data_IF_442550520118
#
_entry.id   IF_442550520118
#
_cell.length_a   1.000
_cell.length_b   1.000
_cell.length_c   1.000
_cell.angle_alpha   90.00
_cell.angle_beta   90.00
_cell.angle_gamma   90.00
#
_symmetry.space_group_name_H-M   'P 1'
#
loop_
_entity.id
_entity.type
_entity.pdbx_description
1 polymer ?
#
# COMPACT_ATOMS: atom_id res chain seq x y z
N UNK A 1 -22.35 -13.77 -13.48
CA UNK A 1 -21.17 -14.02 -12.74
C UNK A 1 -20.01 -14.15 -13.05
N UNK A 2 -19.26 -13.01 -12.78
CA UNK A 2 -18.20 -12.93 -13.14
C UNK A 2 -16.94 -13.76 -12.09
N UNK A 3 -16.25 -15.02 -12.63
CA UNK A 3 -15.12 -15.33 -11.87
C UNK A 3 -14.17 -14.43 -11.86
N UNK A 4 -13.68 -13.53 -11.72
CA UNK A 4 -12.02 -13.27 -11.87
C UNK A 4 -10.99 -14.25 -11.12
N UNK A 5 -10.89 -14.49 -12.68
CA UNK A 5 -9.37 -15.53 -12.00
C UNK A 5 -8.51 -15.30 -11.64
N UNK A 6 -7.72 -15.10 -9.71
CA UNK A 6 -6.74 -14.39 -9.30
C UNK A 6 -6.03 -15.14 -10.02
N UNK A 7 -5.07 -14.20 -10.49
CA UNK A 7 -3.46 -14.95 -10.77
C UNK A 7 -2.51 -15.13 -9.83
N UNK A 8 -2.29 -16.01 -9.84
CA UNK A 8 -0.85 -16.29 -8.67
C UNK A 8 -0.35 -15.57 -8.62
N UNK A 9 -0.30 -14.69 -9.19
CA UNK A 9 0.48 -13.24 -8.77
C UNK A 9 0.16 -12.38 -7.57
N UNK A 10 -1.10 -12.32 -7.47
CA UNK A 10 -2.07 -11.52 -6.76
C UNK A 10 -2.36 -12.12 -5.07
N UNK A 11 -2.35 -13.71 -5.21
CA UNK A 11 -2.17 -14.39 -4.13
C UNK A 11 -0.75 -14.13 -3.39
N UNK A 12 0.37 -14.30 -4.38
CA UNK A 12 1.82 -14.14 -3.45
C UNK A 12 1.56 -12.87 -2.94
N UNK A 13 1.52 -11.78 -3.99
CA UNK A 13 1.56 -10.00 -3.65
C UNK A 13 0.65 -9.69 -2.22
N UNK A 14 -0.40 -10.66 -2.09
CA UNK A 14 -1.22 -10.27 -0.39
C UNK A 14 -0.62 -10.98 0.74
N UNK A 15 -0.06 -12.09 -0.05
CA UNK A 15 0.63 -12.97 1.34
C UNK A 15 2.06 -12.24 1.88
N UNK A 16 2.76 -11.39 0.58
CA UNK A 16 3.98 -10.40 1.29
C UNK A 16 3.15 -9.31 1.61
N UNK A 17 2.54 -8.41 1.48
CA UNK A 17 1.67 -7.46 1.94
C UNK A 17 1.45 -8.05 3.46
N UNK A 18 0.48 -9.11 4.02
CA UNK A 18 0.12 -9.27 5.21
C UNK A 18 1.40 -9.28 5.95
N UNK A 19 2.09 -10.10 5.48
CA UNK A 19 3.51 -10.76 6.36
C UNK A 19 4.40 -9.07 6.48
N UNK A 20 4.51 -8.09 5.80
CA UNK A 20 5.24 -7.06 6.13
C UNK A 20 5.00 -5.79 6.73
N UNK A 21 3.26 -5.93 6.43
CA UNK A 21 2.54 -4.56 6.74
C UNK A 21 2.81 -4.50 8.70
N UNK A 22 2.94 -5.88 9.58
CA UNK A 22 2.89 -5.78 10.78
C UNK A 22 4.60 -5.86 11.06
N UNK A 23 5.30 -5.58 10.44
CA UNK A 23 6.73 -5.63 10.50
C UNK A 23 6.81 -3.70 10.06
N UNK A 24 6.52 -3.21 9.07
CA UNK A 24 6.35 -1.90 9.52
C UNK A 24 5.39 -0.99 10.40
N UNK A 25 4.16 -1.41 10.49
CA UNK A 25 4.01 -1.26 11.79
C UNK A 25 5.02 -1.46 13.32
N UNK A 26 5.28 -2.20 13.12
CA UNK A 26 5.79 -2.43 14.57
C UNK A 26 7.44 -1.25 14.50
N UNK A 27 8.33 -1.44 13.72
CA UNK A 27 9.10 -0.91 13.52
C UNK A 27 9.47 0.26 12.32
N UNK A 28 8.89 0.62 11.82
CA UNK A 28 8.71 1.33 10.54
C UNK A 28 8.51 2.79 11.25
N UNK A 29 9.10 3.80 10.53
CA UNK A 29 9.31 5.04 11.12
C UNK A 29 8.46 5.84 9.95
N UNK A 30 7.17 6.58 10.64
CA UNK A 30 6.83 7.93 10.31
C UNK A 30 7.61 8.92 9.76
N UNK A 31 7.62 9.11 8.28
CA UNK A 31 8.47 9.63 7.49
C UNK A 31 7.96 11.03 7.20
N UNK A 32 6.33 10.84 6.86
CA UNK A 32 5.55 12.22 6.40
C UNK A 32 4.51 12.06 6.76
N UNK A 33 3.79 12.83 7.77
CA UNK A 33 2.53 12.82 7.93
C UNK A 33 2.01 14.61 6.89
N UNK A 34 1.11 14.44 6.05
CA UNK A 34 0.62 15.26 5.56
C UNK A 34 -0.94 15.71 5.16
N UNK A 35 -1.43 16.75 5.52
CA UNK A 35 -3.10 16.51 5.40
C UNK A 35 -3.76 15.50 5.88
N UNK A 36 -3.81 14.37 4.54
CA UNK A 36 -4.94 13.38 4.61
C UNK A 36 -3.99 11.80 4.44
N UNK A 37 -2.43 11.90 4.38
CA UNK A 37 -1.68 10.77 4.32
C UNK A 37 -0.69 10.98 5.17
N UNK A 38 -0.70 9.57 5.79
CA UNK A 38 0.64 8.73 6.78
C UNK A 38 1.30 7.96 5.89
N UNK A 39 2.71 8.28 5.91
CA UNK A 39 3.38 7.55 5.34
C UNK A 39 4.45 6.97 6.26
N UNK A 40 4.85 5.62 6.30
CA UNK A 40 5.40 5.01 7.15
C UNK A 40 6.42 3.83 6.37
N UNK A 41 7.88 4.72 6.77
CA UNK A 41 9.03 4.05 6.18
C UNK A 41 9.83 2.83 6.83
N UNK A 42 10.19 1.85 6.53
CA UNK A 42 10.77 0.75 7.34
C UNK A 42 12.31 0.43 6.12
N UNK A 43 13.51 0.76 6.73
CA UNK A 43 14.60 -0.10 6.10
C UNK A 43 15.05 -0.76 6.93
N UNK A 44 15.24 -2.13 6.17
CA UNK A 44 16.28 -3.13 6.54
C UNK A 44 17.24 -3.50 5.93
N UNK A 45 18.49 -2.65 6.14
CA UNK A 45 19.90 -3.33 4.97
C UNK A 45 18.84 -3.16 3.74
N UNK A 46 19.25 -3.93 2.53
CA UNK A 46 19.27 -3.76 0.99
C UNK A 46 17.61 -3.12 1.28
N UNK A 47 16.29 -3.83 2.00
CA UNK A 47 15.30 -3.10 1.57
C UNK A 47 14.43 -2.28 2.42
N UNK A 48 14.16 -1.60 1.57
CA UNK A 48 13.15 -0.19 1.68
C UNK A 48 11.86 -0.45 1.51
N UNK A 49 10.66 -0.76 2.58
CA UNK A 49 9.47 -0.65 2.97
C UNK A 49 8.83 0.96 2.89
N UNK A 50 7.77 0.91 2.13
CA UNK A 50 6.95 1.99 2.14
C UNK A 50 5.34 1.95 2.52
N UNK A 51 4.40 2.16 3.49
CA UNK A 51 3.58 1.90 3.67
C UNK A 51 2.79 3.58 3.63
N UNK A 52 1.76 3.76 2.92
CA UNK A 52 1.15 4.95 2.97
C UNK A 52 -0.43 4.06 3.43
N UNK A 53 -0.86 5.07 4.36
CA UNK A 53 -2.32 5.02 4.76
C UNK A 53 -3.00 6.13 4.62
N UNK A 54 -4.49 6.68 4.55
CA UNK A 54 -5.13 8.41 4.99
C UNK A 54 -4.94 8.19 6.14
N UNK A 55 -4.48 9.36 6.60
CA UNK A 55 -4.31 10.18 7.68
C UNK A 55 -6.14 10.28 8.14
N UNK A 56 -6.69 10.00 9.06
CA UNK A 56 -8.02 9.91 9.58
C UNK A 56 -7.69 10.20 10.64
N UNK A 57 -8.31 11.80 11.06
CA UNK A 57 -8.75 11.93 12.78
C UNK A 57 -10.57 11.67 12.00
N UNK A 58 -10.51 9.85 12.84
CA UNK A 58 -11.99 9.89 12.71
C UNK A 58 -13.26 10.99 13.35
N UNK A 59 -14.03 11.47 12.24
CA UNK A 59 -15.42 11.73 12.87
C UNK A 59 -16.52 11.62 11.78
N UNK A 60 -17.36 10.26 11.83
CA UNK A 60 -18.17 10.04 11.01
C UNK A 60 -19.51 11.37 11.04
N UNK A 61 -19.14 12.13 10.94
CA UNK A 61 -20.40 12.87 10.08
C UNK A 61 -20.16 13.90 9.28
N UNK A 62 -18.81 14.12 8.72
CA UNK A 62 -18.41 15.09 7.88
C UNK A 62 -17.93 14.56 6.13
N UNK A 63 -18.88 12.88 5.57
CA UNK A 63 -18.53 12.69 4.57
C UNK A 63 -19.00 13.35 3.40
N UNK A 64 -19.91 14.51 3.30
CA UNK A 64 -20.80 14.85 2.45
C UNK A 64 -20.34 16.26 2.39
N UNK A 65 -19.01 16.72 1.49
CA UNK A 65 -18.89 17.61 0.71
C UNK A 65 -18.23 17.50 -0.55
N UNK A 66 -19.29 17.74 -2.14
CA UNK A 66 -18.57 17.39 -2.99
C UNK A 66 -17.11 18.11 -3.75
N UNK A 67 -17.26 19.48 -2.92
CA UNK A 67 -15.69 20.15 -3.28
C UNK A 67 -14.77 19.55 -3.35
N UNK A 68 -14.13 19.20 -2.35
CA UNK A 68 -12.99 18.58 -1.53
C UNK A 68 -12.69 17.09 -2.55
N UNK A 69 -13.40 16.14 -3.23
CA UNK A 69 -13.17 15.28 -4.35
C UNK A 69 -11.96 15.93 -5.25
N UNK A 70 -12.39 16.96 -5.55
CA UNK A 70 -11.89 17.88 -6.92
C UNK A 70 -10.64 18.67 -6.80
N UNK A 71 -9.95 19.42 -5.45
CA UNK A 71 -8.77 19.75 -5.50
C UNK A 71 -7.41 18.39 -5.06
N UNK A 72 -8.48 17.33 -4.72
CA UNK A 72 -7.05 16.28 -4.48
C UNK A 72 -7.22 15.26 -5.71
N UNK A 73 -8.12 15.08 -6.32
CA UNK A 73 -8.02 14.34 -7.92
C UNK A 73 -6.89 15.38 -9.26
N UNK A 74 -6.70 16.79 -8.80
CA UNK A 74 -5.76 16.55 -9.88
C UNK A 74 -4.25 16.59 -9.28
N UNK A 75 -3.51 16.08 -8.16
CA UNK A 75 -2.58 15.88 -7.99
C UNK A 75 -1.88 14.91 -7.90
N UNK A 76 -3.09 14.16 -8.04
CA UNK A 76 -2.32 12.74 -8.18
C UNK A 76 -3.06 11.84 -9.28
N UNK A 77 -2.45 11.64 -10.05
CA UNK A 77 -2.05 10.35 -11.48
C UNK A 77 -2.63 9.22 -10.53
N UNK A 78 -3.84 9.27 -10.66
CA UNK A 78 -4.37 8.10 -9.38
C UNK A 78 -3.54 6.88 -8.88
N UNK A 79 -3.53 7.11 -7.78
CA UNK A 79 -3.97 5.61 -7.06
C UNK A 79 -5.60 5.49 -6.78
N UNK A 80 -5.36 4.19 -7.66
CA UNK A 80 -7.28 3.80 -7.28
C UNK A 80 -8.01 3.56 -6.61
N UNK A 81 -6.82 3.08 -5.20
CA UNK A 81 -7.02 2.65 -4.14
C UNK A 81 -6.50 3.22 -2.61
N UNK A 82 -6.88 3.90 -1.56
CA UNK A 82 -6.57 4.38 -0.41
C UNK A 82 -5.13 4.01 0.25
N UNK A 83 -4.98 3.16 0.48
CA UNK A 83 -3.54 2.21 1.49
C UNK A 83 -3.11 1.63 0.13
N UNK A 84 -1.73 1.68 0.42
CA UNK A 84 -0.86 0.40 0.06
C UNK A 84 0.53 0.85 0.14
N UNK A 85 1.22 -0.42 -0.57
CA UNK A 85 2.95 -0.84 -0.15
C UNK A 85 3.73 -0.80 -1.42
N UNK A 86 4.56 -0.27 -1.17
CA UNK A 86 5.75 -0.23 -1.90
C UNK A 86 7.38 -1.46 -1.79
N UNK A 87 6.99 -2.68 -2.01
CA UNK A 87 8.89 -3.05 -1.73
C UNK A 87 9.61 -3.11 -2.74
N UNK A 88 10.88 -2.16 -2.28
CA UNK A 88 12.02 -2.09 -2.73
C UNK A 88 13.67 -3.28 -2.53
N UNK A 89 14.17 -3.19 -3.33
CA UNK A 89 15.64 -4.04 -3.23
C UNK A 89 16.54 -3.89 -4.06
N UNK A 90 17.10 -2.40 -3.94
CA UNK A 90 17.52 -1.56 -4.57
C UNK A 90 16.70 -1.10 -5.94
N UNK A 91 15.73 -2.32 -6.75
CA UNK A 91 14.55 -1.69 -7.89
C UNK A 91 13.35 -2.03 -7.05
N UNK A 92 12.29 -1.17 -7.38
CA UNK A 92 10.91 -1.35 -6.82
C UNK A 92 10.72 -2.71 -7.23
N UNK A 93 10.27 -3.72 -6.71
CA UNK A 93 9.60 -5.07 -6.77
C UNK A 93 8.38 -5.80 -6.38
N UNK A 94 7.69 -5.07 -5.44
CA UNK A 94 6.49 -4.72 -5.37
C UNK A 94 5.38 -3.49 -5.28
N UNK A 95 4.88 -3.40 -5.79
CA UNK A 95 3.17 -2.19 -5.54
C UNK A 95 2.35 -2.85 -5.51
N UNK A 96 1.53 -2.70 -4.30
CA UNK A 96 0.25 -3.39 -3.82
C UNK A 96 -0.39 -1.65 -3.73
N UNK A 97 -2.37 -1.81 -3.97
CA UNK A 97 -2.92 -1.10 -3.07
C UNK A 97 -4.00 -1.59 -3.10
N UNK A 98 -5.03 -1.20 -1.80
CA UNK A 98 -6.14 -2.24 -1.30
C UNK A 98 -6.86 -0.95 -0.73
N UNK A 99 -8.09 -1.47 -0.40
CA UNK A 99 -9.63 -0.40 0.32
C UNK A 99 -9.84 -1.52 1.35
N UNK A 100 -10.41 -0.92 2.42
CA UNK A 100 -11.77 -1.79 3.10
C UNK A 100 -12.54 -2.29 2.66
N UNK A 101 -12.95 -2.27 1.82
CA UNK A 101 -14.06 -2.87 0.66
C UNK A 101 -13.30 -4.22 0.50
N UNK A 102 -12.34 -4.29 0.95
CA UNK A 102 -11.94 -6.26 0.15
C UNK A 102 -11.16 -5.77 -1.58
N UNK A 103 -11.27 -4.77 -1.87
CA UNK A 103 -10.65 -4.18 -3.55
C UNK A 103 -9.04 -4.44 -2.84
N UNK A 104 -8.49 -4.84 -4.08
CA UNK A 104 -7.10 -5.44 -3.84
C UNK A 104 -6.46 -5.49 -5.25
N UNK A 105 -5.74 -4.49 -5.26
CA UNK A 105 -4.98 -4.34 -6.96
C UNK A 105 -3.13 -3.81 -6.80
N UNK A 106 -2.57 -4.96 -8.10
CA UNK A 106 -1.10 -5.20 -8.31
C UNK A 106 -0.71 -4.66 -9.10
N UNK A 107 -0.11 -3.52 -8.77
CA UNK A 107 0.66 -2.44 -9.84
C UNK A 107 1.47 -2.83 -10.19
N UNK A 108 2.39 -3.34 -9.82
CA UNK A 108 3.90 -3.84 -10.28
C UNK A 108 4.07 -5.07 -8.97
N UNK A 109 4.91 -6.13 -10.03
CA UNK A 109 5.05 -7.17 -9.08
C UNK A 109 6.16 -7.76 -10.37
N UNK A 110 7.67 -7.74 -9.89
CA UNK A 110 8.30 -8.28 -10.55
C UNK A 110 8.92 -9.76 -9.83
N UNK A 111 9.00 -11.10 -10.54
CA UNK A 111 9.30 -12.32 -10.13
C UNK A 111 10.61 -12.01 -9.55
N UNK A 112 11.01 -12.94 -9.02
CA UNK A 112 12.07 -13.14 -7.94
C UNK A 112 12.35 -14.12 -6.61
N UNK A 113 13.99 -14.63 -6.68
CA UNK A 113 14.00 -14.89 -4.68
C UNK A 113 13.85 -13.82 -3.67
N UNK A 114 13.80 -12.68 -4.18
CA UNK A 114 13.34 -11.51 -3.04
C UNK A 114 11.65 -12.25 -2.35
N UNK A 115 10.70 -12.44 -3.09
CA UNK A 115 9.54 -13.12 -2.85
C UNK A 115 9.79 -13.88 -1.18
N UNK A 116 10.49 -14.79 -1.29
CA UNK A 116 10.74 -15.51 -0.39
C UNK A 116 11.85 -15.31 0.73
N UNK A 117 12.62 -14.65 0.54
CA UNK A 117 13.35 -13.25 1.19
C UNK A 117 12.85 -12.44 2.09
N UNK A 118 11.35 -11.88 1.66
CA UNK A 118 10.94 -10.99 2.18
C UNK A 118 9.67 -11.67 2.96
N UNK A 119 9.37 -12.65 3.13
CA UNK A 119 8.51 -13.78 3.53
C UNK A 119 9.16 -14.24 4.90
N UNK A 120 10.77 -14.03 4.82
CA UNK A 120 11.28 -14.37 5.54
C UNK A 120 12.01 -13.89 6.75
N UNK A 121 11.57 -12.28 6.40
CA UNK A 121 11.97 -11.39 7.58
C UNK A 121 11.24 -10.88 8.89
#
# INVERSE_FOLDING_TARGET
>A
MSVRLVSSGDDRALAIRDHLLPLIHDRGRLEVQRDTMRLTSLQLGPWLFNHWTPFNELSPEQASSPGYRHALERQRSKPDLPYGLEVWRGAKVLSVQWADDGSFTVESFVRGSWEEEALAL
#
